data_IF_767003596880
#
_entry.id   IF_767003596880
#
_cell.length_a   1.000
_cell.length_b   1.000
_cell.length_c   1.000
_cell.angle_alpha   90.00
_cell.angle_beta   90.00
_cell.angle_gamma   90.00
#
_symmetry.space_group_name_H-M   'P 1'
#
loop_
_entity.id
_entity.type
_entity.pdbx_description
1 polymer ?
#
# COMPACT_ATOMS: atom_id res chain seq x y z
N UNK A 1 -24.88 -49.11 22.05
CA UNK A 1 -24.15 -48.89 20.95
C UNK A 1 -22.52 -48.50 20.83
N UNK A 2 -21.54 -48.94 20.82
CA UNK A 2 -20.34 -48.32 20.67
C UNK A 2 -20.12 -48.33 19.37
N UNK A 3 -20.45 -47.15 18.58
CA UNK A 3 -19.39 -46.97 17.12
C UNK A 3 -17.78 -47.21 17.33
N UNK A 4 -17.19 -48.23 16.47
CA UNK A 4 -16.17 -48.62 16.28
C UNK A 4 -15.94 -47.89 14.59
N UNK A 5 -15.43 -46.79 14.56
CA UNK A 5 -14.83 -46.04 13.31
C UNK A 5 -13.52 -46.72 13.11
N UNK A 6 -13.05 -47.18 12.25
CA UNK A 6 -11.70 -47.52 11.74
C UNK A 6 -10.75 -46.63 11.28
N UNK A 7 -9.08 -46.95 11.94
CA UNK A 7 -8.67 -45.77 11.83
C UNK A 7 -8.81 -45.41 10.09
N UNK A 8 -8.78 -46.23 9.16
CA UNK A 8 -8.75 -46.12 7.65
C UNK A 8 -9.57 -45.07 6.83
N UNK A 9 -10.76 -45.27 7.86
CA UNK A 9 -12.48 -44.55 7.36
C UNK A 9 -12.22 -43.32 7.71
N UNK A 10 -11.63 -43.10 8.75
CA UNK A 10 -11.04 -41.85 9.72
C UNK A 10 -10.27 -40.76 8.54
N UNK A 11 -9.03 -41.84 8.24
CA UNK A 11 -7.97 -41.08 7.44
C UNK A 11 -8.50 -41.23 5.75
N UNK A 12 -9.36 -41.66 4.97
CA UNK A 12 -9.62 -41.38 4.30
C UNK A 12 -11.00 -40.77 3.74
N UNK A 13 -11.69 -40.52 5.07
CA UNK A 13 -12.88 -39.58 4.92
C UNK A 13 -12.24 -38.00 5.24
N UNK A 14 -12.11 -37.57 7.02
CA UNK A 14 -11.43 -36.62 7.22
C UNK A 14 -10.02 -36.45 6.34
N UNK A 15 -9.01 -36.94 6.62
CA UNK A 15 -7.67 -36.80 5.89
C UNK A 15 -7.81 -36.81 4.64
N UNK A 16 -8.32 -37.59 3.67
CA UNK A 16 -8.70 -36.73 2.36
C UNK A 16 -9.66 -36.05 1.66
N UNK A 17 -10.65 -35.64 2.96
CA UNK A 17 -11.02 -33.99 2.46
C UNK A 17 -10.14 -32.76 2.76
N UNK A 18 -9.32 -32.99 3.92
CA UNK A 18 -8.53 -32.02 4.25
C UNK A 18 -7.07 -31.75 3.53
N UNK A 19 -6.46 -32.46 2.88
CA UNK A 19 -5.38 -33.16 2.09
C UNK A 19 -6.09 -32.27 0.73
N UNK A 20 -7.23 -32.74 0.07
CA UNK A 20 -7.37 -32.53 -1.30
C UNK A 20 -7.92 -31.11 -1.37
N UNK A 21 -8.38 -30.00 -0.25
CA UNK A 21 -8.73 -28.96 -1.08
C UNK A 21 -8.14 -27.89 0.27
N UNK A 22 -7.40 -26.66 -0.77
CA UNK A 22 -6.95 -25.59 -0.24
C UNK A 22 -8.16 -25.58 0.98
N UNK A 23 -7.43 -24.88 2.03
CA UNK A 23 -8.18 -24.52 3.15
C UNK A 23 -9.16 -23.48 3.38
N UNK A 24 -9.94 -22.95 1.92
CA UNK A 24 -9.99 -21.44 1.65
C UNK A 24 -10.26 -20.58 2.48
N UNK A 25 -8.77 -20.04 2.86
CA UNK A 25 -8.66 -19.05 4.45
C UNK A 25 -9.11 -17.81 3.69
N UNK A 26 -9.42 -17.83 2.65
CA UNK A 26 -10.04 -16.54 2.38
C UNK A 26 -11.38 -16.16 2.32
N UNK A 27 -12.40 -16.99 3.05
CA UNK A 27 -14.11 -16.86 3.62
C UNK A 27 -13.50 -17.38 4.97
N UNK A 28 -14.22 -16.86 5.86
CA UNK A 28 -14.62 -17.18 7.05
C UNK A 28 -15.51 -18.42 7.31
N UNK A 29 -14.46 -19.55 7.79
CA UNK A 29 -15.55 -20.61 7.97
C UNK A 29 -16.77 -20.48 9.08
N UNK A 30 -17.65 -21.31 9.22
CA UNK A 30 -18.57 -20.79 10.61
C UNK A 30 -18.10 -21.42 11.84
N UNK A 31 -16.91 -21.64 11.86
CA UNK A 31 -16.60 -21.20 13.50
C UNK A 31 -15.32 -20.39 14.09
N UNK A 32 -15.27 -19.23 12.59
CA UNK A 32 -14.05 -18.20 13.16
C UNK A 32 -14.91 -16.88 13.93
N UNK A 33 -14.95 -17.30 15.53
CA UNK A 33 -15.58 -16.55 16.94
C UNK A 33 -15.11 -15.18 16.20
N UNK A 34 -15.69 -14.06 16.34
CA UNK A 34 -15.44 -12.35 16.27
C UNK A 34 -14.43 -12.21 17.71
N UNK A 35 -13.39 -13.08 17.01
CA UNK A 35 -12.19 -12.26 18.42
C UNK A 35 -11.89 -10.40 18.18
N UNK A 36 -11.72 -9.90 18.86
CA UNK A 36 -11.03 -8.53 18.91
C UNK A 36 -9.71 -8.24 18.51
N UNK A 37 -9.61 -7.42 17.30
CA UNK A 37 -8.30 -7.56 16.86
C UNK A 37 -7.40 -7.56 17.36
N UNK A 38 -7.58 -7.18 18.61
CA UNK A 38 -6.00 -7.24 19.70
C UNK A 38 -5.91 -8.84 20.04
N UNK A 39 -7.08 -9.37 20.68
CA UNK A 39 -6.95 -10.69 20.88
C UNK A 39 -6.72 -11.40 19.24
N UNK A 40 -6.97 -11.62 18.31
CA UNK A 40 -5.99 -11.70 17.00
C UNK A 40 -5.24 -11.75 16.83
N UNK A 41 -4.56 -10.68 16.95
CA UNK A 41 -3.01 -10.13 17.07
C UNK A 41 -2.14 -10.93 18.05
N UNK A 42 -2.78 -11.01 19.34
CA UNK A 42 -1.81 -12.08 20.26
C UNK A 42 -2.00 -13.53 20.12
N UNK A 43 -3.03 -14.22 19.70
CA UNK A 43 -3.17 -15.20 19.40
C UNK A 43 -2.44 -15.94 18.04
N UNK A 44 -1.70 -15.25 17.25
CA UNK A 44 -0.90 -15.46 16.43
C UNK A 44 -1.85 -16.12 14.78
N UNK A 45 -3.29 -15.65 15.19
CA UNK A 45 -4.07 -16.04 14.20
C UNK A 45 -4.00 -14.92 13.34
N UNK A 46 -2.81 -14.74 12.62
CA UNK A 46 -2.84 -13.86 11.33
C UNK A 46 -3.54 -13.95 10.20
N UNK A 47 -3.81 -15.39 9.74
CA UNK A 47 -4.55 -15.85 8.73
C UNK A 47 -5.80 -15.79 8.28
N UNK A 48 -6.84 -15.12 9.46
CA UNK A 48 -8.06 -15.22 8.85
C UNK A 48 -8.21 -13.77 8.90
N UNK A 49 -7.28 -12.76 8.97
CA UNK A 49 -6.99 -11.18 8.47
C UNK A 49 -7.17 -10.95 7.27
N UNK A 50 -7.57 -10.16 6.70
CA UNK A 50 -7.23 -9.60 5.74
C UNK A 50 -5.78 -8.72 5.28
N UNK A 51 -4.95 -8.99 4.05
CA UNK A 51 -3.75 -8.43 4.38
C UNK A 51 -3.69 -6.88 4.29
N UNK A 52 -2.92 -6.24 5.67
CA UNK A 52 -3.00 -4.64 5.20
C UNK A 52 -2.13 -4.39 4.20
N UNK A 53 -3.01 -3.42 3.23
CA UNK A 53 -1.97 -2.79 1.95
C UNK A 53 -2.19 -1.32 2.56
N UNK A 54 -0.83 -0.88 1.34
CA UNK A 54 -0.44 0.42 1.60
C UNK A 54 -1.06 0.95 0.11
N UNK A 55 -1.59 2.23 -0.06
CA UNK A 55 -1.93 2.31 -1.79
C UNK A 55 -0.93 3.90 -1.40
N UNK A 56 0.10 4.42 -2.36
CA UNK A 56 0.14 5.86 -2.24
C UNK A 56 -0.49 6.29 -3.47
N UNK A 57 -1.01 7.45 -4.06
CA UNK A 57 -1.96 8.17 -4.91
C UNK A 57 -0.85 10.14 -5.28
N UNK A 58 -0.84 10.21 -6.11
CA UNK A 58 0.63 11.57 -6.61
C UNK A 58 -0.75 11.96 -7.81
N UNK A 59 -0.66 13.48 -7.43
CA UNK A 59 -1.26 14.25 -8.22
C UNK A 59 0.02 15.12 -8.51
N UNK A 60 0.58 15.22 -9.79
CA UNK A 60 1.57 16.15 -9.93
C UNK A 60 1.27 17.34 -10.25
N UNK A 61 0.17 18.02 -10.31
CA UNK A 61 -0.35 19.28 -10.74
C UNK A 61 -0.54 19.63 -9.13
N UNK A 62 -0.79 18.53 -8.00
CA UNK A 62 -1.80 19.14 -7.13
C UNK A 62 -3.23 18.99 -7.09
N UNK A 63 -3.33 20.33 -5.73
CA UNK A 63 -4.66 20.23 -5.49
C UNK A 63 -5.03 22.17 -5.55
N UNK A 64 -6.44 22.09 -5.33
CA UNK A 64 -7.31 23.51 -5.02
C UNK A 64 -5.61 24.08 -3.59
N UNK A 65 -5.77 24.91 -3.49
CA UNK A 65 -4.47 25.17 -2.28
C UNK A 65 -5.09 25.93 -1.47
N UNK A 66 -6.75 26.55 -1.70
CA UNK A 66 -7.37 26.80 -0.43
C UNK A 66 -8.36 25.78 0.07
N UNK A 67 -8.88 24.63 -0.63
CA UNK A 67 -9.72 23.80 -0.15
C UNK A 67 -9.09 22.19 0.10
N UNK A 68 -7.88 22.15 -0.45
CA UNK A 68 -6.93 21.21 0.10
C UNK A 68 -6.36 21.32 1.32
N UNK A 69 -7.14 21.38 2.84
CA UNK A 69 -6.52 21.52 3.96
C UNK A 69 -7.40 20.88 4.75
N UNK A 70 -6.87 21.08 5.98
CA UNK A 70 -7.11 20.65 7.35
C UNK A 70 -6.98 21.31 8.38
N UNK A 71 -7.94 22.03 9.30
CA UNK A 71 -7.50 22.29 10.50
C UNK A 71 -7.88 21.34 11.70
N UNK A 72 -7.40 21.40 13.20
CA UNK A 72 -7.87 20.24 14.13
C UNK A 72 -7.44 19.10 14.16
N UNK A 73 -7.79 18.92 14.97
CA UNK A 73 -7.61 16.43 14.93
C UNK A 73 -8.38 15.90 15.26
N UNK A 74 -8.66 14.66 15.05
CA UNK A 74 -9.64 13.45 15.16
C UNK A 74 -11.04 14.04 14.94
N UNK A 75 -12.12 13.96 15.68
CA UNK A 75 -13.74 14.70 15.44
C UNK A 75 -13.86 15.50 15.34
N UNK A 76 -12.90 16.57 15.65
CA UNK A 76 -13.13 17.94 15.66
C UNK A 76 -12.11 18.68 14.27
N UNK A 77 -11.65 17.67 13.61
CA UNK A 77 -11.17 18.31 12.08
C UNK A 77 -11.79 18.80 11.50
N UNK A 78 -11.78 20.01 10.76
CA UNK A 78 -12.36 20.56 9.43
C UNK A 78 -11.57 20.66 8.34
N UNK A 79 -12.24 19.81 7.15
CA UNK A 79 -11.67 19.44 5.94
C UNK A 79 -12.30 20.81 4.63
N UNK A 80 -11.38 21.23 4.17
CA UNK A 80 -11.94 22.02 3.01
C UNK A 80 -12.51 21.16 2.23
N UNK A 81 -13.22 21.96 1.43
CA UNK A 81 -14.54 21.28 0.39
C UNK A 81 -14.23 20.27 -0.15
N UNK A 82 -12.76 20.34 -1.18
CA UNK A 82 -12.37 19.21 -1.94
C UNK A 82 -12.21 18.03 -1.19
N UNK A 83 -12.28 17.89 0.40
CA UNK A 83 -12.08 16.52 1.27
C UNK A 83 -12.79 16.31 1.78
N UNK A 84 -14.39 16.82 1.11
CA UNK A 84 -15.87 16.19 1.92
C UNK A 84 -16.34 14.93 1.72
N UNK A 85 -15.62 13.92 0.85
CA UNK A 85 -15.77 12.62 1.27
C UNK A 85 -15.01 11.77 2.02
N UNK A 86 -14.20 12.55 2.52
CA UNK A 86 -13.24 12.06 3.56
C UNK A 86 -13.38 12.26 5.32
N UNK A 87 -15.11 13.54 5.51
CA UNK A 87 -15.06 13.79 6.46
C UNK A 87 -15.84 12.55 7.59
N UNK A 88 -16.34 11.39 6.99
CA UNK A 88 -16.30 10.22 7.80
C UNK A 88 -15.05 9.47 8.71
N UNK A 89 -13.80 9.74 7.84
CA UNK A 89 -12.88 9.17 8.13
C UNK A 89 -12.12 9.92 9.12
N UNK A 90 -12.07 11.32 9.36
CA UNK A 90 -11.33 12.38 9.85
C UNK A 90 -11.00 11.79 11.01
N UNK A 91 -11.39 10.64 12.11
CA UNK A 91 -10.53 10.35 13.34
C UNK A 91 -9.80 9.34 12.79
N UNK A 92 -9.91 8.69 11.32
CA UNK A 92 -8.70 8.04 10.79
C UNK A 92 -7.58 8.63 9.90
N UNK A 93 -7.60 9.93 10.10
CA UNK A 93 -7.29 10.87 8.88
C UNK A 93 -5.91 11.58 9.71
N UNK A 94 -4.58 11.51 9.04
CA UNK A 94 -3.42 12.44 9.56
C UNK A 94 -3.18 12.88 8.24
N UNK A 95 -3.66 14.22 8.45
CA UNK A 95 -3.31 15.90 7.76
C UNK A 95 -2.09 16.20 7.82
N UNK A 96 -1.01 16.06 6.70
CA UNK A 96 0.51 16.35 7.12
C UNK A 96 0.51 17.89 6.52
N UNK A 97 0.77 18.79 6.84
CA UNK A 97 0.92 20.18 6.36
C UNK A 97 2.52 20.56 6.40
N UNK A 98 2.73 21.63 5.23
CA UNK A 98 4.32 21.95 4.98
C UNK A 98 5.63 20.43 4.92
N UNK A 99 5.39 19.56 4.60
CA UNK A 99 6.04 18.73 4.49
C UNK A 99 6.41 18.62 3.13
N UNK A 100 7.46 18.69 2.79
CA UNK A 100 8.08 18.94 1.66
C UNK A 100 9.65 17.66 1.36
N UNK A 101 10.31 17.77 0.25
CA UNK A 101 11.63 17.17 -0.39
C UNK A 101 12.68 18.06 -0.64
N UNK A 102 13.99 18.28 0.65
CA UNK A 102 14.23 19.19 -0.26
C UNK A 102 15.26 18.75 -1.49
N UNK A 103 15.80 17.61 -1.86
CA UNK A 103 16.07 16.79 -2.65
C UNK A 103 15.13 17.32 -3.79
N UNK A 104 14.10 17.56 -3.84
CA UNK A 104 13.21 17.59 -4.71
C UNK A 104 13.64 19.19 -5.36
N UNK A 105 14.13 19.87 -5.03
CA UNK A 105 14.30 21.35 -5.30
C UNK A 105 15.72 21.42 -6.26
N UNK A 106 16.60 20.15 -6.20
CA UNK A 106 17.76 20.06 -7.03
C UNK A 106 17.19 19.16 -8.36
N UNK A 107 18.09 19.83 -9.46
CA UNK A 107 17.00 19.80 -10.74
C UNK A 107 16.30 19.83 -11.70
N UNK A 108 15.46 19.09 -12.31
CA UNK A 108 14.53 19.53 -13.69
C UNK A 108 13.34 19.56 -12.04
N UNK A 109 12.39 20.61 -12.32
CA UNK A 109 11.33 20.62 -11.65
C UNK A 109 10.09 19.33 -11.64
N UNK A 110 10.14 18.81 -13.16
CA UNK A 110 9.39 17.68 -13.07
C UNK A 110 9.85 16.46 -12.92
N UNK A 111 11.18 16.20 -13.34
CA UNK A 111 11.74 15.30 -12.91
C UNK A 111 12.43 14.72 -11.48
N UNK A 112 12.62 16.07 -10.48
CA UNK A 112 12.76 15.96 -9.17
C UNK A 112 11.49 15.96 -8.11
N UNK A 113 10.80 16.39 -8.53
CA UNK A 113 9.40 16.04 -7.65
C UNK A 113 8.54 15.24 -7.90
N UNK A 114 8.62 14.33 -9.16
CA UNK A 114 7.98 13.40 -9.49
C UNK A 114 9.14 11.96 -8.99
N UNK A 115 9.85 11.78 -9.35
CA UNK A 115 10.96 10.83 -9.20
C UNK A 115 11.60 10.71 -8.04
N UNK A 116 11.87 11.82 -6.79
CA UNK A 116 12.32 11.57 -6.45
C UNK A 116 11.02 11.50 -4.81
N UNK A 117 10.23 11.45 -5.39
CA UNK A 117 8.44 11.77 -4.48
C UNK A 117 9.14 10.26 -2.72
N UNK A 118 9.04 9.20 -3.77
CA UNK A 118 8.74 8.21 -2.77
C UNK A 118 10.41 7.68 -2.45
N UNK A 119 11.35 7.88 -2.87
CA UNK A 119 12.76 7.92 -2.81
C UNK A 119 13.37 8.68 -1.45
N UNK A 120 13.19 10.20 -1.58
CA UNK A 120 13.69 11.25 -1.28
C UNK A 120 15.13 11.29 -1.72
N UNK A 121 15.40 10.80 -2.67
CA UNK A 121 17.04 10.41 -3.42
C UNK A 121 17.10 11.48 -4.02
N UNK A 122 18.49 11.90 -4.12
CA UNK A 122 18.97 12.74 -5.51
C UNK A 122 19.12 11.54 -7.05
N UNK A 123 18.41 12.54 -7.51
CA UNK A 123 18.72 12.26 -9.50
C UNK A 123 20.14 11.92 -9.94
N UNK A 124 20.20 11.68 -10.58
CA UNK A 124 21.10 11.12 -11.35
C UNK A 124 20.78 12.14 -12.69
N UNK A 125 21.69 13.03 -13.03
CA UNK A 125 21.84 13.66 -14.66
C UNK A 125 22.65 13.13 -15.94
N UNK A 126 22.72 13.88 -17.00
CA UNK A 126 23.20 13.15 -17.83
C UNK A 126 22.37 12.01 -18.49
N UNK A 127 20.87 12.05 -18.43
CA UNK A 127 19.76 10.98 -18.73
C UNK A 127 20.30 9.65 -18.27
N UNK A 128 21.04 9.58 -17.49
CA UNK A 128 21.19 8.26 -16.52
C UNK A 128 19.90 7.88 -15.26
N UNK A 129 19.71 6.93 -15.26
CA UNK A 129 18.43 5.91 -14.35
C UNK A 129 18.97 5.59 -13.44
N UNK A 130 19.62 6.58 -11.94
CA UNK A 130 19.81 6.14 -10.42
C UNK A 130 18.92 6.83 -9.65
N UNK A 131 18.14 6.47 -9.03
CA UNK A 131 17.44 6.72 -7.76
C UNK A 131 17.54 6.09 -6.58
N UNK A 132 17.47 6.60 -5.41
CA UNK A 132 17.50 5.57 -4.03
C UNK A 132 15.87 4.40 -4.23
N UNK A 133 16.13 3.46 -3.69
CA UNK A 133 15.09 2.45 -3.36
C UNK A 133 13.71 3.01 -2.49
N UNK A 134 12.52 3.39 -3.37
CA UNK A 134 11.36 3.86 -2.65
C UNK A 134 10.80 3.06 -1.93
N UNK A 135 9.95 4.09 -0.74
CA UNK A 135 9.78 3.35 0.66
C UNK A 135 8.62 2.35 0.48
N UNK A 136 7.92 2.15 -0.97
CA UNK A 136 6.62 1.68 -1.35
C UNK A 136 7.56 -0.24 -1.50
N UNK A 137 9.00 0.05 -2.14
CA UNK A 137 9.13 -1.49 -2.90
C UNK A 137 9.80 -1.68 -1.03
N UNK A 138 10.60 -0.91 -0.20
CA UNK A 138 11.24 -1.54 0.80
C UNK A 138 10.01 -2.31 1.84
N UNK A 139 8.47 -1.64 1.68
CA UNK A 139 7.51 -1.94 1.90
C UNK A 139 7.05 -3.42 1.30
N UNK A 140 7.18 -3.63 -0.09
CA UNK A 140 7.11 -4.63 -0.67
C UNK A 140 7.84 -5.96 -0.57
N UNK A 141 9.25 -5.56 -0.45
CA UNK A 141 10.09 -6.45 0.04
C UNK A 141 9.82 -6.85 0.94
N UNK A 142 9.43 -6.40 2.38
CA UNK A 142 8.87 -6.34 3.55
C UNK A 142 7.44 -7.68 3.87
N UNK A 143 6.42 -7.16 2.83
CA UNK A 143 5.42 -7.74 3.12
C UNK A 143 4.71 -8.25 1.95
N UNK A 144 5.03 -8.17 0.92
CA UNK A 144 4.44 -8.49 -0.27
C UNK A 144 4.53 -10.25 -0.35
N UNK A 145 4.88 -10.70 0.32
CA UNK A 145 4.43 -12.36 0.68
C UNK A 145 3.59 -12.72 0.92
N UNK A 146 2.66 -11.27 1.40
CA UNK A 146 1.12 -11.58 1.96
C UNK A 146 0.11 -11.84 0.97
N UNK A 147 -0.03 -10.95 0.11
CA UNK A 147 -0.21 -10.99 -1.33
C UNK A 147 0.10 -11.25 -2.50
N UNK A 148 -1.07 -11.60 -3.64
CA UNK A 148 -0.34 -12.17 -4.68
C UNK A 148 0.47 -11.54 -5.54
N UNK A 149 0.38 -10.51 -5.26
CA UNK A 149 1.55 -9.20 -5.91
C UNK A 149 1.89 -8.12 -5.19
N UNK A 150 3.10 -8.50 -4.63
CA UNK A 150 3.82 -7.65 -3.80
C UNK A 150 3.96 -6.15 -4.36
N UNK A 151 3.52 -5.89 -5.03
CA UNK A 151 4.05 -4.21 -5.87
C UNK A 151 2.99 -4.10 -6.83
N UNK A 152 1.98 -3.40 -6.97
CA UNK A 152 1.40 -3.07 -8.43
C UNK A 152 1.56 -1.50 -8.62
N UNK A 153 2.59 -1.36 -9.63
CA UNK A 153 2.87 0.29 -9.89
C UNK A 153 1.86 0.65 -11.28
N UNK A 154 0.96 1.70 -10.96
CA UNK A 154 0.20 2.12 -12.43
C UNK A 154 0.15 3.60 -12.38
N UNK A 155 0.26 4.04 -13.93
CA UNK A 155 -0.14 5.17 -13.97
C UNK A 155 -0.99 5.82 -15.16
N UNK A 156 -1.24 6.86 -15.01
CA UNK A 156 -2.41 7.52 -16.01
C UNK A 156 -1.81 7.52 -17.65
N UNK A 157 -0.59 7.49 -17.90
CA UNK A 157 -0.07 7.90 -19.10
C UNK A 157 1.11 6.67 -19.42
N UNK A 158 1.29 6.53 -20.44
CA UNK A 158 2.52 5.97 -20.84
C UNK A 158 3.91 6.47 -20.88
N UNK A 159 4.70 5.93 -20.00
CA UNK A 159 6.22 5.96 -19.89
C UNK A 159 7.09 7.10 -20.80
N UNK A 160 7.36 7.91 -20.78
CA UNK A 160 8.60 8.71 -21.81
C UNK A 160 10.12 8.33 -21.70
N UNK A 161 10.85 7.99 -22.59
CA UNK A 161 11.96 7.15 -22.41
C UNK A 161 12.84 8.81 -23.06
N UNK A 162 12.37 9.59 -23.03
CA UNK A 162 13.13 11.09 -24.18
C UNK A 162 13.84 11.43 -22.37
N UNK A 163 14.74 12.57 -22.59
CA UNK A 163 15.71 13.49 -21.74
C UNK A 163 15.36 15.47 -21.91
N UNK A 164 15.39 15.35 -20.91
CA UNK A 164 15.11 16.80 -20.54
C UNK A 164 15.28 17.78 -19.26
N UNK A 165 16.51 18.92 -20.02
CA UNK A 165 17.48 19.37 -18.72
C UNK A 165 18.16 18.70 -18.27
N UNK A 166 19.15 17.58 -19.16
CA UNK A 166 19.75 16.70 -18.70
C UNK A 166 19.02 15.77 -17.95
N UNK A 167 17.88 15.53 -17.29
CA UNK A 167 17.22 14.63 -16.44
C UNK A 167 16.40 13.29 -17.63
N UNK A 168 16.49 12.07 -17.29
CA UNK A 168 15.59 11.47 -18.00
C UNK A 168 14.23 11.52 -17.71
N UNK A 169 13.52 11.86 -19.04
CA UNK A 169 12.04 11.69 -18.23
C UNK A 169 11.23 10.63 -17.90
N UNK A 170 12.10 9.71 -17.98
CA UNK A 170 11.61 8.43 -16.92
C UNK A 170 11.31 8.90 -15.57
N UNK A 171 11.97 9.81 -14.94
CA UNK A 171 11.79 10.35 -13.61
C UNK A 171 10.63 11.46 -13.33
N UNK A 172 10.15 11.72 -14.54
CA UNK A 172 8.81 12.53 -14.42
C UNK A 172 7.52 11.49 -14.89
N UNK A 173 8.03 10.19 -15.03
CA UNK A 173 6.94 9.11 -15.65
C UNK A 173 6.94 8.32 -14.22
N UNK A 174 7.50 8.13 -13.36
CA UNK A 174 7.35 6.87 -11.98
C UNK A 174 7.54 7.77 -10.71
N UNK A 175 6.99 7.41 -9.62
CA UNK A 175 7.55 7.62 -7.89
C UNK A 175 7.85 6.34 -7.36
N UNK A 176 8.19 5.62 -7.91
CA UNK A 176 8.31 4.27 -7.63
C UNK A 176 9.76 3.46 -8.35
N UNK A 177 10.51 3.21 -7.06
CA UNK A 177 11.79 2.56 -7.68
C UNK A 177 12.29 1.20 -7.35
#
# INVERSE_FOLDING_TARGET
MTHEYSRRAFLRGAGGVTLALPWMESRRVWGDEKTSKARARRAGNVGSQAPTRLAVLFSGNGFHSGEFNAKGAGSAMELGKVLTPLVEFRERLTFIRGLFNAEALKGNIHSSQTGNLLSGAILASGGAIRSGTSFDQVIAQRYGRSTKVPSLVLGCERSNPGIHKDYSMLYSSHISW
#
